data_IF_252653625803
#
_entry.id   IF_252653625803
#
_cell.length_a   1.000
_cell.length_b   1.000
_cell.length_c   1.000
_cell.angle_alpha   90.00
_cell.angle_beta   90.00
_cell.angle_gamma   90.00
#
_symmetry.space_group_name_H-M   'P 1'
#
loop_
_entity.id
_entity.type
_entity.pdbx_description
1 polymer ?
#
# COMPACT_ATOMS: atom_id res chain seq x y z
N UNK A 1 20.72 5.51 -29.85
CA UNK A 1 20.44 5.89 -28.53
C UNK A 1 19.92 4.48 -27.79
N UNK A 2 21.27 3.99 -27.49
CA UNK A 2 21.62 3.05 -26.95
C UNK A 2 20.44 3.37 -25.75
N UNK A 3 18.89 2.30 -24.92
CA UNK A 3 18.36 1.93 -24.33
C UNK A 3 19.16 1.70 -23.11
N UNK A 4 19.57 2.34 -21.80
CA UNK A 4 20.17 1.80 -21.11
C UNK A 4 19.41 0.60 -20.34
N UNK A 5 19.90 -0.49 -20.35
CA UNK A 5 19.19 -1.97 -19.49
C UNK A 5 18.74 -1.34 -18.48
N UNK A 6 17.98 -1.06 -17.84
CA UNK A 6 17.51 -0.53 -16.24
C UNK A 6 17.54 -2.58 -15.74
N UNK A 7 19.02 -2.90 -15.29
CA UNK A 7 18.86 -4.00 -14.29
C UNK A 7 17.90 -4.29 -13.44
N UNK A 8 16.80 -4.93 -13.59
CA UNK A 8 15.63 -4.68 -12.57
C UNK A 8 16.38 -5.80 -10.81
N UNK A 9 16.41 -5.06 -10.49
CA UNK A 9 16.56 -5.39 -9.03
C UNK A 9 15.75 -6.07 -8.33
N UNK A 10 15.61 -7.00 -8.00
CA UNK A 10 14.25 -7.69 -7.35
C UNK A 10 14.05 -6.98 -5.80
N UNK A 11 12.71 -6.37 -5.53
CA UNK A 11 12.64 -6.28 -4.80
C UNK A 11 12.91 -6.91 -3.45
N UNK A 12 13.13 -6.52 -2.29
CA UNK A 12 13.65 -7.70 -0.79
C UNK A 12 12.38 -7.34 -0.21
N UNK A 13 12.44 -8.20 0.93
CA UNK A 13 11.62 -8.03 2.09
C UNK A 13 12.00 -6.93 2.96
N UNK A 14 12.94 -6.55 2.59
CA UNK A 14 14.17 -5.53 3.55
C UNK A 14 13.59 -4.13 3.29
N UNK A 15 13.41 -3.79 1.82
CA UNK A 15 12.68 -2.95 1.15
C UNK A 15 11.41 -2.87 0.83
N UNK A 16 10.46 -3.80 1.46
CA UNK A 16 8.83 -3.70 1.66
C UNK A 16 8.47 -3.50 3.35
N UNK A 17 9.52 -3.53 4.14
CA UNK A 17 9.99 -3.48 5.50
C UNK A 17 10.33 -2.21 6.20
N UNK A 18 11.00 -1.47 5.34
CA UNK A 18 11.19 -0.42 5.10
C UNK A 18 10.20 0.93 4.78
N UNK A 19 9.76 0.35 3.05
CA UNK A 19 8.64 1.04 3.09
C UNK A 19 7.07 0.79 3.95
N UNK A 20 7.33 0.07 5.07
CA UNK A 20 5.99 -0.11 5.96
C UNK A 20 6.30 1.14 6.89
N UNK A 21 7.42 1.06 7.51
CA UNK A 21 8.02 1.71 8.57
C UNK A 21 7.66 3.25 7.62
N UNK A 22 8.45 4.09 6.72
CA UNK A 22 7.96 4.53 6.15
C UNK A 22 6.56 5.68 6.11
N UNK A 23 6.05 4.46 6.01
CA UNK A 23 3.82 4.45 5.63
C UNK A 23 4.04 4.96 6.84
N UNK A 24 3.94 4.42 7.83
CA UNK A 24 3.82 4.47 9.43
C UNK A 24 4.07 5.72 10.16
N UNK A 25 5.36 5.84 10.00
CA UNK A 25 6.09 7.61 10.46
C UNK A 25 5.29 8.49 9.80
N UNK A 26 4.80 8.62 8.31
CA UNK A 26 4.34 10.12 7.84
C UNK A 26 2.91 10.06 7.91
N UNK A 27 1.83 8.72 8.37
CA UNK A 27 0.59 8.87 8.37
C UNK A 27 0.36 9.04 10.29
N UNK A 28 0.86 8.22 10.82
CA UNK A 28 0.68 8.20 12.38
C UNK A 28 -0.34 7.77 12.10
N UNK A 29 -1.46 7.98 13.02
CA UNK A 29 -2.79 7.62 13.25
C UNK A 29 -3.87 7.10 12.28
N UNK A 30 -3.30 7.76 11.25
CA UNK A 30 -4.56 7.21 9.87
C UNK A 30 -3.91 5.69 9.54
N UNK A 31 -2.96 4.93 9.95
CA UNK A 31 -2.19 3.77 9.61
C UNK A 31 -2.54 2.58 10.87
N UNK A 32 -3.60 2.29 11.32
CA UNK A 32 -3.48 1.12 12.06
C UNK A 32 -2.74 0.17 11.98
N UNK A 33 -2.07 -0.53 10.96
CA UNK A 33 -1.20 -1.28 10.28
C UNK A 33 -0.27 -1.73 9.55
N UNK A 34 0.36 -1.84 9.33
CA UNK A 34 1.38 -1.87 7.83
C UNK A 34 2.49 -3.15 7.94
N UNK A 35 1.80 -4.30 7.05
CA UNK A 35 2.48 -5.48 7.35
C UNK A 35 2.97 -6.06 5.88
N UNK A 36 4.15 -6.72 5.84
CA UNK A 36 5.01 -7.41 4.52
C UNK A 36 3.98 -8.78 5.10
N UNK A 37 3.30 -9.33 4.06
CA UNK A 37 2.74 -10.28 3.63
C UNK A 37 3.14 -11.09 2.21
N UNK A 38 3.75 -12.30 2.11
CA UNK A 38 3.70 -12.90 0.71
C UNK A 38 4.20 -12.20 -0.29
N UNK A 39 4.85 -11.36 0.48
CA UNK A 39 6.00 -10.62 -0.39
C UNK A 39 5.11 -9.28 -0.87
N UNK A 40 4.14 -9.01 -0.30
CA UNK A 40 3.35 -7.70 -0.46
C UNK A 40 3.35 -6.61 0.47
N UNK A 41 3.44 -5.94 0.30
CA UNK A 41 2.67 -4.51 1.40
C UNK A 41 0.70 -4.61 2.00
N UNK A 42 0.72 -4.91 3.07
CA UNK A 42 -0.28 -4.76 3.38
C UNK A 42 -0.86 -3.28 4.23
N UNK A 43 -1.52 -2.38 4.28
CA UNK A 43 -1.72 -1.41 5.18
C UNK A 43 -3.48 -1.18 5.83
N UNK A 44 -3.28 -1.19 6.77
CA UNK A 44 -4.89 -1.21 7.56
C UNK A 44 -4.76 0.10 7.95
N UNK A 45 -5.82 0.72 7.31
CA UNK A 45 -6.00 2.32 7.59
C UNK A 45 -7.36 2.60 8.14
N UNK A 46 -7.37 4.11 9.41
CA UNK A 46 -8.42 4.64 9.46
C UNK A 46 -9.26 4.89 8.49
N UNK A 47 -10.71 4.10 8.44
CA UNK A 47 -11.71 4.37 7.15
C UNK A 47 -12.15 5.96 7.10
N UNK A 48 -11.76 6.91 7.98
CA UNK A 48 -12.06 8.23 8.24
C UNK A 48 -11.06 8.54 7.50
N UNK A 49 -10.24 8.09 7.47
CA UNK A 49 -8.79 8.74 6.55
C UNK A 49 -8.18 8.10 5.44
N UNK A 50 -9.09 7.29 4.90
CA UNK A 50 -8.49 6.67 3.46
C UNK A 50 -8.43 7.53 2.52
N UNK A 51 -8.73 8.49 2.63
CA UNK A 51 -8.28 9.68 1.17
C UNK A 51 -7.11 10.23 1.46
N UNK A 52 -6.52 9.84 2.78
CA UNK A 52 -4.83 11.04 3.38
C UNK A 52 -3.97 10.10 3.02
N UNK A 53 -4.27 8.76 3.18
CA UNK A 53 -3.36 7.68 2.84
C UNK A 53 -3.85 7.07 1.58
N UNK A 54 -4.15 7.42 1.00
CA UNK A 54 -4.58 7.09 -0.70
C UNK A 54 -3.53 7.83 -1.63
N UNK A 55 -3.72 9.21 -1.29
CA UNK A 55 -3.30 10.41 -1.69
C UNK A 55 -1.68 10.37 -1.13
N UNK A 56 -0.77 10.19 -0.17
CA UNK A 56 0.59 10.08 0.22
C UNK A 56 0.90 8.82 -0.40
N UNK A 57 0.34 7.38 -0.81
CA UNK A 57 1.04 6.25 -1.58
C UNK A 57 0.88 6.93 -2.89
N UNK A 58 0.08 7.57 -3.27
CA UNK A 58 -0.17 8.45 -4.80
C UNK A 58 1.11 9.27 -4.99
N UNK A 59 0.98 10.46 -4.03
CA UNK A 59 2.16 11.43 -4.26
C UNK A 59 3.59 11.35 -3.55
N UNK A 60 4.02 10.29 -2.47
CA UNK A 60 5.35 10.00 -2.06
C UNK A 60 6.66 9.71 -2.99
N UNK A 61 7.50 10.08 -2.51
CA UNK A 61 8.49 9.63 -4.32
C UNK A 61 8.80 8.04 -3.66
N UNK A 62 8.89 7.99 -2.50
CA UNK A 62 9.17 6.79 -2.20
C UNK A 62 8.37 5.38 -2.51
N UNK A 63 6.85 5.88 -2.68
CA UNK A 63 5.72 5.33 -3.47
C UNK A 63 4.82 5.00 -4.51
N UNK A 64 4.91 6.26 -4.95
CA UNK A 64 4.60 6.13 -6.40
C UNK A 64 3.36 5.00 -6.71
N UNK A 65 2.51 5.14 -6.03
CA UNK A 65 1.33 4.26 -6.52
C UNK A 65 0.69 4.53 -6.95
N UNK A 66 0.60 5.23 -8.46
CA UNK A 66 -0.14 5.72 -9.19
C UNK A 66 -0.95 5.27 -10.14
N UNK A 67 -1.11 3.64 -10.15
CA UNK A 67 -2.28 3.00 -10.70
C UNK A 67 -3.15 2.15 -10.18
N UNK A 68 -4.05 2.87 -10.11
CA UNK A 68 -5.56 2.00 -9.11
C UNK A 68 -5.83 0.77 -10.11
N UNK A 69 -5.62 0.04 -9.72
CA UNK A 69 -5.96 -1.77 -9.93
C UNK A 69 -7.41 -2.46 -9.69
N UNK A 70 -7.78 -2.48 -8.29
CA UNK A 70 -8.95 -2.84 -7.66
C UNK A 70 -9.83 -2.02 -6.71
N UNK A 71 -10.66 -2.30 -6.04
CA UNK A 71 -11.62 -1.58 -5.30
C UNK A 71 -12.87 -3.21 -4.87
N UNK A 72 -12.58 -3.47 -3.68
CA UNK A 72 -13.34 -5.06 -3.47
C UNK A 72 -14.14 -4.48 -2.34
N UNK A 73 -15.18 -5.07 -1.71
CA UNK A 73 -15.29 -5.07 -0.08
C UNK A 73 -15.75 -6.72 0.10
N UNK A 74 -15.01 -6.51 1.41
CA UNK A 74 -14.97 -8.03 1.97
C UNK A 74 -15.96 -7.81 3.28
N UNK A 75 -16.72 -8.95 3.01
CA UNK A 75 -18.16 -9.38 4.15
C UNK A 75 -17.40 -10.08 5.04
N UNK A 76 -17.59 -9.62 6.68
CA UNK A 76 -17.51 -10.46 7.80
C UNK A 76 -18.30 -10.51 9.13
N UNK A 77 -19.75 -11.39 8.45
CA UNK A 77 -20.68 -11.11 9.65
C UNK A 77 -20.33 -11.28 10.81
N UNK A 78 -19.08 -12.24 11.73
CA UNK A 78 -18.60 -12.14 12.75
C UNK A 78 -18.42 -10.77 13.44
N UNK A 79 -17.99 -9.76 12.76
CA UNK A 79 -17.20 -8.49 13.39
C UNK A 79 -18.08 -8.04 13.19
N UNK A 80 -17.59 -7.05 14.17
CA UNK A 80 -18.13 -5.32 15.13
C UNK A 80 -18.43 -4.87 13.58
N UNK A 81 -17.29 -4.20 13.15
CA UNK A 81 -17.06 -4.06 12.11
C UNK A 81 -17.05 -5.00 10.87
N UNK A 82 -18.56 -5.02 10.35
CA UNK A 82 -18.40 -6.29 9.38
C UNK A 82 -18.15 -6.40 7.75
N UNK A 83 -17.65 -4.88 7.71
CA UNK A 83 -16.96 -4.54 6.52
C UNK A 83 -16.11 -4.39 6.04
N UNK A 84 -15.09 -5.01 5.86
CA UNK A 84 -13.49 -4.08 4.96
C UNK A 84 -13.92 -3.63 3.60
N UNK A 85 -13.34 -2.47 3.26
CA UNK A 85 -13.08 -1.88 1.93
C UNK A 85 -11.74 -1.67 1.65
N UNK A 86 -11.16 -2.87 0.27
CA UNK A 86 -9.59 -3.29 0.32
C UNK A 86 -9.73 -2.67 -1.24
N UNK A 87 -8.73 -1.73 -1.00
CA UNK A 87 -8.36 -1.20 -2.67
C UNK A 87 -6.60 -2.00 -2.75
N UNK A 88 -6.55 -1.93 -3.91
CA UNK A 88 -5.11 -2.55 -4.53
C UNK A 88 -4.63 -1.48 -5.62
N UNK A 89 -3.32 -1.01 -5.05
CA UNK A 89 -2.58 -0.17 -5.81
C UNK A 89 -1.32 -0.84 -6.83
N UNK A 90 -0.61 -0.53 -7.50
CA UNK A 90 0.47 -0.69 -8.43
C UNK A 90 0.93 0.60 -8.76
N UNK A 91 2.57 0.78 -8.42
CA UNK A 91 3.16 1.66 -8.94
C UNK A 91 4.28 1.12 -10.16
N UNK A 92 3.79 1.28 -11.29
CA UNK A 92 4.58 1.05 -12.36
C UNK A 92 6.49 1.50 -12.39
N UNK A 93 6.34 2.36 -11.68
CA UNK A 93 7.84 3.08 -11.61
C UNK A 93 8.70 2.20 -10.71
N UNK A 94 8.75 1.72 -9.95
CA UNK A 94 8.65 0.94 -8.48
C UNK A 94 8.67 -0.38 -8.72
N UNK A 95 7.83 -0.75 -9.70
CA UNK A 95 6.99 -2.35 -10.04
C UNK A 95 6.52 -2.87 -8.28
N UNK A 96 5.78 -1.89 -7.52
CA UNK A 96 5.63 -2.14 -6.31
C UNK A 96 3.56 -2.73 -6.63
N UNK A 97 3.21 -3.37 -5.25
CA UNK A 97 2.13 -3.60 -5.27
C UNK A 97 1.70 -3.37 -3.64
N UNK A 98 0.50 -2.63 -3.49
CA UNK A 98 0.56 -2.28 -2.03
C UNK A 98 -1.51 -2.94 -1.88
N UNK A 99 -1.58 -3.24 -1.10
CA UNK A 99 -3.21 -3.54 -0.55
C UNK A 99 -3.73 -2.70 0.98
N UNK A 100 -4.53 -1.43 0.40
CA UNK A 100 -4.78 -0.76 1.36
C UNK A 100 -6.29 -1.41 2.22
N UNK A 101 -6.52 -1.67 3.75
CA UNK A 101 -7.91 -2.33 3.99
C UNK A 101 -8.40 -1.18 4.71
N UNK A 102 -9.63 -0.66 4.78
CA UNK A 102 -10.15 0.26 5.24
C UNK A 102 -10.96 -0.33 6.36
N UNK A 103 -10.79 -0.26 7.77
CA UNK A 103 -11.56 -1.02 8.45
C UNK A 103 -11.70 0.32 9.89
#
# INVERSE_FOLDING_TARGET
MAGETRTYEETTAADLAALAEHVRERLGEAVIDATVTHGQLQIVADAARILDVLRFLRDDPACRFTCFTDLCGVDYPQREKRFEVVTHLLSPTLNLRVRVKAA
#
